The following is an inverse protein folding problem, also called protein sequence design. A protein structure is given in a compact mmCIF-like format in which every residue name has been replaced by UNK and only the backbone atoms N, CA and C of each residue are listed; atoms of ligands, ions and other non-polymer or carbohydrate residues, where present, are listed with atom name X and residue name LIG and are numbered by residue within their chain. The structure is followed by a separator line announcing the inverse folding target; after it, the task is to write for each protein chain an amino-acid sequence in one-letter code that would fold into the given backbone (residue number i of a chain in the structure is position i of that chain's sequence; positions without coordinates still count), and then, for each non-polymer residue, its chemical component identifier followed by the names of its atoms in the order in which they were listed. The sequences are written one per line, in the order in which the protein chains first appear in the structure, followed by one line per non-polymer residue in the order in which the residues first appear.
data_IF_024723104476
#
_entry.id   IF_024723104476
#
_cell.length_a   1.000
_cell.length_b   1.000
_cell.length_c   1.000
_cell.angle_alpha   90.00
_cell.angle_beta   90.00
_cell.angle_gamma   90.00
#
_symmetry.space_group_name_H-M   'P 1'
#
loop_
_entity.id
_entity.type
_entity.pdbx_description
1 polymer ?
#
# COMPACT_ATOMS: atom_id res chain seq x y z
N UNK A 1 22.76 3.35 1.56
CA UNK A 1 21.73 4.13 2.49
C UNK A 1 20.87 2.51 3.08
N UNK A 2 20.43 2.41 3.83
CA UNK A 2 19.35 1.19 4.88
C UNK A 2 18.51 1.83 4.83
N UNK A 3 17.05 1.07 4.40
CA UNK A 3 15.84 1.49 4.40
C UNK A 3 15.19 0.89 5.19
N UNK A 4 13.91 0.92 5.69
CA UNK A 4 12.90 0.73 6.17
C UNK A 4 11.65 0.76 5.01
N UNK A 5 10.70 0.20 4.41
CA UNK A 5 9.47 0.23 3.29
C UNK A 5 8.20 0.10 4.46
N UNK A 6 7.52 1.17 5.04
CA UNK A 6 6.00 1.28 5.00
C UNK A 6 5.44 0.82 4.18
N UNK A 7 4.67 -0.72 4.47
CA UNK A 7 4.43 -1.74 3.29
C UNK A 7 2.87 -2.02 4.00
N UNK A 8 2.24 -1.26 2.68
CA UNK A 8 0.67 -2.03 3.15
C UNK A 8 0.15 -3.24 1.81
N UNK A 9 1.09 -3.30 1.06
CA UNK A 9 0.70 -4.19 0.21
C UNK A 9 0.48 -4.11 -1.21
N UNK A 10 0.14 -2.93 -1.21
CA UNK A 10 -0.98 -1.83 -2.43
C UNK A 10 0.25 -1.28 -3.43
N UNK A 11 -0.53 -0.83 -4.66
CA UNK A 11 0.84 -0.77 -5.32
C UNK A 11 1.61 0.08 -5.45
N UNK A 12 1.37 1.58 -4.47
CA UNK A 12 2.44 2.48 -4.58
C UNK A 12 3.49 1.77 -3.29
N UNK A 13 3.45 0.94 -2.19
CA UNK A 13 4.28 0.58 -1.49
C UNK A 13 5.61 -0.16 -1.88
N UNK A 14 4.40 -1.07 -2.85
CA UNK A 14 4.81 -2.58 -3.46
C UNK A 14 6.22 -1.77 -5.07
N UNK A 15 5.72 -0.64 -5.71
CA UNK A 15 6.74 0.04 -6.40
C UNK A 15 7.90 0.74 -5.62
N UNK A 16 7.35 0.97 -4.44
CA UNK A 16 8.80 1.56 -3.86
C UNK A 16 9.96 0.39 -3.62
N UNK A 17 9.53 -0.93 -3.40
CA UNK A 17 10.44 -2.16 -3.60
C UNK A 17 11.23 -1.89 -5.14
N UNK A 18 10.64 -1.40 -5.91
CA UNK A 18 11.11 -1.52 -7.43
C UNK A 18 12.21 -0.57 -7.55
N UNK A 19 11.75 0.72 -6.56
CA UNK A 19 12.87 1.85 -6.77
C UNK A 19 14.25 1.69 -6.26
N UNK A 20 13.97 0.39 -5.26
CA UNK A 20 14.97 0.33 -4.38
C UNK A 20 16.07 0.02 -5.16
N UNK A 21 15.32 -1.76 -5.01
CA UNK A 21 16.14 -2.52 -6.08
C UNK A 21 16.78 -1.58 -7.35
N UNK A 22 16.16 -0.74 -8.31
CA UNK A 22 17.03 0.20 -9.22
C UNK A 22 18.08 0.78 -8.77
N UNK A 23 18.11 0.99 -7.57
CA UNK A 23 18.93 2.21 -7.02
C UNK A 23 20.18 1.93 -6.32
N UNK A 24 19.86 0.45 -5.77
CA UNK A 24 20.47 -0.63 -5.38
C UNK A 24 20.93 -0.08 -3.60
N UNK A 25 19.46 0.45 -3.16
CA UNK A 25 19.10 0.49 -1.63
C UNK A 25 18.83 -0.67 -0.94
N UNK A 26 19.45 -0.63 0.06
CA UNK A 26 19.65 -1.57 1.13
C UNK A 26 17.99 -1.72 1.83
N UNK A 27 17.38 -2.39 1.63
CA UNK A 27 15.80 -3.02 2.36
C UNK A 27 16.15 -3.63 3.76
N UNK A 28 15.60 -3.03 4.81
CA UNK A 28 16.35 -4.07 5.69
C UNK A 28 14.90 -4.48 6.41
N UNK A 29 14.07 -4.24 6.46
CA UNK A 29 12.61 -4.43 6.65
C UNK A 29 11.68 -4.07 5.94
N UNK A 30 10.45 -5.00 5.33
CA UNK A 30 8.99 -4.20 5.82
C UNK A 30 8.36 -4.06 6.65
N UNK A 31 7.61 -2.78 6.70
CA UNK A 31 6.74 -2.40 7.89
C UNK A 31 5.48 -2.76 7.67
N UNK A 32 4.69 -3.65 8.10
CA UNK A 32 3.30 -3.40 8.20
C UNK A 32 2.24 -3.31 9.52
N UNK A 33 1.64 -2.48 9.54
CA UNK A 33 0.49 -2.16 10.51
C UNK A 33 -0.72 -2.53 10.05
N UNK A 34 -1.46 -3.27 11.10
CA UNK A 34 -2.71 -3.63 10.78
C UNK A 34 -3.69 -2.75 11.79
N UNK A 35 -4.25 -1.98 11.33
CA UNK A 35 -5.42 -1.27 12.60
C UNK A 35 -5.87 -2.29 12.89
N UNK A 36 -6.91 -1.71 14.19
CA UNK A 36 -8.15 -2.46 14.77
C UNK A 36 -9.11 -2.50 13.75
N UNK A 37 -9.47 -1.87 13.02
CA UNK A 37 -10.87 -1.84 12.68
C UNK A 37 -10.60 -0.80 11.08
N UNK A 38 -12.11 -0.59 10.38
CA UNK A 38 -12.06 0.00 9.03
C UNK A 38 -11.52 1.78 8.99
N UNK A 39 -11.62 1.92 10.82
CA UNK A 39 -11.94 3.10 10.59
C UNK A 39 -10.59 4.54 11.12
N UNK A 40 -9.57 3.53 10.51
CA UNK A 40 -8.04 3.71 11.03
C UNK A 40 -7.72 5.07 9.68
N UNK A 41 -7.04 5.92 10.49
CA UNK A 41 -6.53 6.98 9.84
C UNK A 41 -5.16 7.22 8.72
N UNK A 42 -4.18 5.96 9.16
CA UNK A 42 -3.35 6.32 8.20
C UNK A 42 -2.78 4.80 8.24
N UNK A 43 -3.84 3.92 8.04
CA UNK A 43 -2.91 2.34 8.15
C UNK A 43 -4.66 1.60 7.22
N UNK A 44 -4.15 0.89 6.23
CA UNK A 44 -5.41 0.43 5.46
C UNK A 44 -5.93 -1.02 6.23
N UNK A 45 -6.76 -1.11 6.56
CA UNK A 45 -7.29 -2.55 7.09
C UNK A 45 -7.43 -3.72 6.37
N UNK A 46 -8.37 -3.59 5.27
CA UNK A 46 -8.25 -4.51 4.21
C UNK A 46 -7.12 -5.32 3.74
N UNK A 47 -6.98 -6.37 3.50
CA UNK A 47 -5.97 -7.30 3.26
C UNK A 47 -4.60 -7.22 3.34
N UNK A 48 -4.06 -6.16 4.57
CA UNK A 48 -3.00 -5.94 5.19
C UNK A 48 -2.31 -7.44 6.15
N UNK A 49 -2.90 -8.46 6.46
CA UNK A 49 -2.32 -9.51 6.72
C UNK A 49 -1.90 -10.34 5.60
N UNK A 50 -2.24 -10.03 4.61
CA UNK A 50 -1.22 -10.95 3.26
C UNK A 50 0.10 -10.24 2.73
N UNK A 51 0.00 -9.16 3.44
CA UNK A 51 1.67 -8.83 2.95
C UNK A 51 2.55 -9.43 3.25
N UNK A 52 2.70 -10.44 4.07
CA UNK A 52 3.10 -11.85 4.62
C UNK A 52 3.66 -12.12 3.54
N UNK A 53 3.28 -12.60 2.38
CA UNK A 53 3.11 -13.79 1.62
C UNK A 53 3.47 -12.76 0.50
N UNK A 54 3.77 -11.44 0.23
CA UNK A 54 4.25 -10.76 -0.43
C UNK A 54 5.61 -10.51 0.03
N UNK A 55 6.17 -10.28 1.14
CA UNK A 55 7.59 -10.40 1.84
C UNK A 55 7.97 -11.83 1.99
N UNK A 56 7.47 -12.81 1.70
CA UNK A 56 7.82 -14.13 1.23
C UNK A 56 8.09 -14.39 -0.35
N UNK A 57 7.44 -13.69 -0.98
CA UNK A 57 7.80 -13.78 -2.39
C UNK A 57 8.83 -12.98 -2.53
N UNK A 58 9.43 -11.86 -2.14
CA UNK A 58 10.30 -11.24 -2.32
C UNK A 58 11.46 -11.48 -1.47
N UNK A 59 11.21 -12.23 -0.81
CA UNK A 59 11.97 -12.58 0.21
C UNK A 59 12.71 -11.42 0.88
N UNK A 60 12.01 -10.64 1.53
CA UNK A 60 12.43 -9.77 2.52
C UNK A 60 11.95 -9.96 4.08
N UNK A 61 12.61 -9.37 4.90
CA UNK A 61 12.13 -9.34 6.32
C UNK A 61 10.96 -8.49 6.07
N UNK A 62 9.70 -8.87 6.75
CA UNK A 62 8.80 -8.46 7.39
C UNK A 62 8.47 -8.09 8.86
N UNK A 63 8.30 -6.79 9.01
CA UNK A 63 7.81 -6.49 10.83
C UNK A 63 6.46 -6.15 10.61
N UNK A 64 5.57 -7.38 11.32
CA UNK A 64 4.33 -6.88 11.34
C UNK A 64 3.39 -6.32 12.49
N UNK A 65 2.40 -5.51 12.60
CA UNK A 65 2.14 -4.52 13.65
C UNK A 65 0.78 -4.62 13.80
N UNK A 66 0.23 -5.02 14.98
CA UNK A 66 -1.24 -4.77 14.94
C UNK A 66 -1.04 -3.24 15.89
N UNK A 67 -2.31 -2.14 15.41
CA UNK A 67 -2.40 -0.93 15.98
C UNK A 67 -3.71 -0.70 16.66
N UNK A 68 -3.68 -0.87 18.05
CA UNK A 68 -5.07 -0.76 18.53
C UNK A 68 -5.46 0.83 19.12
N UNK A 69 -5.25 1.75 18.27
CA UNK A 69 -5.44 3.11 18.25
C UNK A 69 -6.07 3.47 17.58
N UNK A 70 -6.88 4.44 17.67
CA UNK A 70 -7.55 5.25 16.60
C UNK A 70 -7.32 6.61 16.49
N UNK A 71 -6.39 7.29 15.43
CA UNK A 71 -6.14 8.61 15.47
C UNK A 71 -4.96 8.88 15.09
N UNK A 72 -4.95 9.51 14.02
CA UNK A 72 -3.31 9.82 13.52
C UNK A 72 -1.94 9.79 14.02
N UNK A 73 -1.88 10.67 14.92
CA UNK A 73 -1.11 10.90 16.21
C UNK A 73 -0.44 9.76 16.62
N UNK A 74 -2.19 8.58 17.25
CA UNK A 74 -1.93 8.03 18.39
C UNK A 74 -1.66 6.73 17.63
N UNK A 75 -1.97 6.59 16.12
CA UNK A 75 -1.51 5.40 15.24
C UNK A 75 -0.55 5.36 14.74
N UNK A 76 0.19 6.53 14.76
CA UNK A 76 1.70 6.85 14.17
C UNK A 76 3.21 6.23 15.05
N UNK A 77 2.57 6.38 16.87
CA UNK A 77 3.15 6.00 17.84
C UNK A 77 3.27 4.44 17.76
N UNK A 78 2.84 3.78 16.89
CA UNK A 78 2.53 2.09 16.96
C UNK A 78 3.90 1.96 16.49
N UNK A 79 4.46 2.70 15.58
CA UNK A 79 5.85 2.50 14.75
C UNK A 79 7.25 2.21 15.72
N UNK A 80 6.69 3.45 17.02
CA UNK A 80 8.27 3.68 18.07
C UNK A 80 8.88 2.52 18.74
N UNK A 81 8.29 1.51 19.00
CA UNK A 81 8.61 -0.19 19.56
C UNK A 81 9.47 -0.44 18.17
N UNK A 82 8.75 -0.51 16.88
CA UNK A 82 10.18 -0.81 15.56
C UNK A 82 10.93 -0.04 15.61
N UNK A 83 11.55 1.31 15.18
CA UNK A 83 12.12 2.59 14.96
C UNK A 83 13.19 2.48 15.94
N UNK A 84 12.71 2.83 17.34
CA UNK A 84 13.99 2.32 18.53
C UNK A 84 14.98 1.24 18.24
N UNK A 85 14.70 0.18 17.31
CA UNK A 85 15.41 -1.27 17.86
C UNK A 85 16.12 -1.06 16.40
N UNK A 86 15.71 -0.54 15.19
CA UNK A 86 15.97 -0.51 13.59
C UNK A 86 17.02 0.11 13.48
N UNK A 87 17.86 -0.49 12.99
CA UNK A 87 19.62 0.29 12.27
C UNK A 87 18.76 0.48 10.92
N UNK A 88 18.66 1.66 10.58
CA UNK A 88 17.82 1.97 9.52
C UNK A 88 18.66 4.09 9.21
N UNK A 89 18.57 4.19 8.04
CA UNK A 89 18.82 5.59 7.36
C UNK A 89 17.53 6.30 7.47
N UNK A 90 16.42 5.86 6.70
CA UNK A 90 15.14 6.10 6.46
C UNK A 90 14.25 5.19 6.79
N UNK A 91 12.74 5.79 6.76
CA UNK A 91 11.59 5.28 6.23
C UNK A 91 11.17 5.35 4.98
N UNK A 92 10.93 4.62 4.02
CA UNK A 92 10.11 4.94 2.94
C UNK A 92 8.63 4.78 2.82
N UNK A 93 8.06 5.73 2.18
CA UNK A 93 6.41 5.80 1.71
C UNK A 93 6.11 5.68 0.27
N UNK A 94 5.05 5.35 -0.50
CA UNK A 94 4.71 5.09 -1.34
C UNK A 94 3.84 6.74 -1.29
N UNK A 95 3.78 6.49 -2.84
CA UNK A 95 2.67 7.66 -3.67
C UNK A 95 3.40 8.49 -4.14
N UNK A 96 2.80 9.80 -3.93
CA UNK A 96 3.16 11.01 -4.62
C UNK A 96 2.72 12.13 -3.46
N UNK A 97 2.88 11.74 -2.41
CA UNK A 97 3.06 12.68 -1.27
C UNK A 97 1.48 13.24 -0.82
N UNK A 98 0.88 13.24 -1.40
CA UNK A 98 -0.80 13.59 -1.31
C UNK A 98 -1.35 13.66 0.66
N UNK A 99 -1.40 12.06 0.75
CA UNK A 99 -0.83 11.84 2.09
C UNK A 99 -0.61 12.86 3.14
N UNK A 100 -0.59 13.45 3.21
CA UNK A 100 0.29 14.71 4.09
C UNK A 100 -0.28 14.44 5.46
N UNK A 101 -1.03 14.01 6.12
CA UNK A 101 -1.48 13.65 7.30
C UNK A 101 -0.58 12.50 7.78
N UNK A 102 -0.79 11.53 7.02
CA UNK A 102 0.45 10.15 7.41
C UNK A 102 1.50 10.74 7.53
N UNK A 103 2.21 10.89 6.52
CA UNK A 103 3.41 11.31 6.47
C UNK A 103 3.67 12.71 7.69
N UNK A 104 3.09 13.02 8.10
CA UNK A 104 3.28 14.50 8.66
C UNK A 104 3.44 13.43 10.27
N UNK A 105 2.72 12.77 10.60
CA UNK A 105 2.77 11.99 12.03
C UNK A 105 3.93 11.16 11.98
N UNK A 106 3.69 10.07 10.89
CA UNK A 106 4.90 9.23 10.43
C UNK A 106 6.44 10.11 10.95
N UNK A 107 6.74 10.54 9.99
CA UNK A 107 7.75 11.74 10.44
C UNK A 107 8.07 12.53 11.41
N UNK A 108 6.65 12.64 12.20
CA UNK A 108 6.86 13.51 13.74
C UNK A 108 7.67 12.09 14.40
N UNK A 109 7.32 10.82 14.05
CA UNK A 109 7.63 9.88 15.15
C UNK A 109 9.16 9.38 14.84
N UNK A 110 9.25 9.39 13.74
CA UNK A 110 10.93 8.67 13.16
C UNK A 110 11.80 9.62 13.59
N UNK A 111 11.81 11.41 13.33
CA UNK A 111 12.35 11.69 13.97
C UNK A 111 13.00 11.64 15.64
N UNK A 112 12.52 11.20 15.95
CA UNK A 112 12.64 10.94 17.83
C UNK A 112 13.95 9.77 18.00
N UNK A 113 14.16 8.91 16.60
CA UNK A 113 15.06 7.84 16.17
C UNK A 113 16.13 8.15 14.97
N UNK A 114 16.36 9.68 15.33
CA UNK A 114 17.05 10.35 13.85
C UNK A 114 17.17 9.45 12.56
N UNK A 115 15.43 9.05 12.05
CA UNK A 115 15.21 8.54 10.92
C UNK A 115 14.94 9.19 9.38
N UNK A 116 15.56 9.66 8.46
CA UNK A 116 14.42 10.36 7.71
C UNK A 116 13.50 9.87 6.99
N UNK A 117 12.16 10.34 6.63
CA UNK A 117 11.30 10.10 5.93
C UNK A 117 11.01 10.53 4.93
N UNK A 118 11.16 9.37 3.58
CA UNK A 118 11.14 9.69 2.10
C UNK A 118 9.95 9.35 1.08
N UNK A 119 9.04 9.90 1.00
CA UNK A 119 8.41 9.31 -0.61
C UNK A 119 9.44 9.83 -1.98
N UNK A 120 9.39 8.39 -2.39
CA UNK A 120 10.31 8.46 -3.55
C UNK A 120 9.66 9.51 -4.37
N UNK A 121 8.32 9.50 -4.93
CA UNK A 121 7.88 9.67 -5.96
C UNK A 121 6.96 10.99 -5.86
N UNK A 122 7.49 11.94 -4.91
CA UNK A 122 6.76 12.72 -4.97
C UNK A 122 6.83 13.98 -5.40
N UNK A 123 7.37 14.01 -6.36
CA UNK A 123 7.19 14.81 -7.76
C UNK A 123 6.84 14.74 -8.79
N UNK A 124 6.30 13.47 -8.62
CA UNK A 124 5.25 13.09 -9.60
C UNK A 124 4.15 13.21 -9.90
N UNK A 125 2.79 13.71 -10.99
CA UNK A 125 1.59 13.62 -10.64
C UNK A 125 1.28 12.00 -10.35
N UNK A 126 -0.05 12.27 -9.76
CA UNK A 126 -0.49 10.70 -9.78
C UNK A 126 -1.01 9.85 -10.94
N UNK A 127 -1.67 10.72 -12.06
CA UNK A 127 -1.58 9.98 -12.93
C UNK A 127 0.14 9.44 -13.82
N UNK A 128 1.09 9.91 -13.38
CA UNK A 128 2.02 9.91 -13.78
C UNK A 128 2.44 8.40 -13.32
N UNK A 129 2.50 8.32 -11.80
CA UNK A 129 2.67 7.51 -11.17
C UNK A 129 2.03 5.89 -11.20
N UNK A 130 0.69 6.49 -11.23
CA UNK A 130 -0.29 5.23 -11.84
C UNK A 130 0.00 4.74 -13.18
N UNK A 131 0.47 5.17 -13.91
CA UNK A 131 0.88 4.70 -15.73
C UNK A 131 2.10 4.18 -15.13
N UNK A 132 2.87 4.49 -14.42
CA UNK A 132 4.35 3.65 -14.22
C UNK A 132 4.19 2.34 -13.30
N UNK A 133 3.10 2.38 -12.47
CA UNK A 133 3.08 1.10 -12.17
C UNK A 133 2.52 0.16 -12.77
N UNK A 134 1.31 0.20 -14.03
CA UNK A 134 0.76 -0.48 -14.38
C UNK A 134 1.99 -1.03 -15.85
N UNK A 135 2.82 -0.48 -16.09
CA UNK A 135 4.18 -0.49 -17.44
C UNK A 135 5.29 -1.16 -16.52
N UNK A 136 4.98 -1.23 -14.89
CA UNK A 136 5.76 -1.80 -14.50
C UNK A 136 5.69 -3.51 -14.58
N UNK A 137 4.65 -3.80 -14.76
CA UNK A 137 4.30 -5.39 -14.62
C UNK A 137 3.93 -5.51 -13.18
N UNK A 138 3.50 -4.70 -12.85
CA UNK A 138 2.50 -5.10 -11.25
C UNK A 138 1.41 -5.76 -11.77
N UNK A 139 0.60 -6.72 -10.84
CA UNK A 139 -0.45 -7.29 -11.18
C UNK A 139 -1.19 -7.05 -9.63
N UNK A 140 -2.07 -5.20 -9.93
CA UNK A 140 -2.59 -4.35 -9.27
C UNK A 140 -4.07 -4.80 -9.02
N UNK A 141 -4.79 -5.03 -7.88
CA UNK A 141 -6.14 -5.79 -7.79
C UNK A 141 -6.34 -4.49 -6.64
N UNK A 142 -8.00 -3.95 -6.80
CA UNK A 142 -8.80 -3.10 -6.42
C UNK A 142 -9.51 -3.93 -5.19
N UNK A 143 -8.81 -3.66 -3.66
CA UNK A 143 -9.51 -4.36 -2.81
C UNK A 143 -10.52 -3.54 -1.58
N UNK A 144 -10.26 -1.98 -2.36
CA UNK A 144 -11.48 -1.03 -1.16
C UNK A 144 -11.61 -0.39 -2.13
N UNK A 145 -13.30 0.03 -2.25
CA UNK A 145 -13.53 1.74 -2.65
C UNK A 145 -14.56 2.28 -1.77
N UNK A 146 -14.35 3.49 -1.70
CA UNK A 146 -15.15 4.65 -1.41
C UNK A 146 -15.17 5.81 -1.57
N UNK A 147 -14.40 6.67 -3.07
CA UNK A 147 -14.95 7.42 -3.80
C UNK A 147 -16.36 7.21 -4.27
N UNK A 148 -16.79 8.80 -4.28
CA UNK A 148 -18.28 8.91 -5.31
C UNK A 148 -18.07 8.25 -6.94
N UNK A 149 -18.65 7.40 -7.02
CA UNK A 149 -18.23 6.89 -9.19
C UNK A 149 -17.54 5.58 -8.53
N UNK A 150 -17.43 5.56 -7.76
CA UNK A 150 -16.53 4.03 -7.56
C UNK A 150 -17.73 2.90 -6.88
N UNK A 151 -18.11 1.84 -7.93
CA UNK A 151 -19.31 1.09 -7.54
C UNK A 151 -18.88 -0.28 -7.09
N UNK A 152 -19.44 -1.35 -6.22
CA UNK A 152 -19.13 -2.34 -6.05
C UNK A 152 -18.31 -3.66 -7.00
N UNK A 153 -19.00 -2.93 -8.31
CA UNK A 153 -18.00 -3.78 -9.58
C UNK A 153 -17.03 -3.41 -9.88
N UNK A 154 -15.73 -2.33 -8.87
CA UNK A 154 -14.73 -2.07 -9.13
C UNK A 154 -13.83 -2.88 -8.17
N UNK A 155 -14.48 -3.43 -6.75
CA UNK A 155 -13.53 -4.73 -6.07
C UNK A 155 -13.35 -5.89 -6.77
N UNK A 156 -12.43 -6.33 -6.61
CA UNK A 156 -11.51 -7.34 -7.47
C UNK A 156 -11.17 -7.10 -8.72
N UNK A 157 -11.43 -6.11 -8.77
CA UNK A 157 -11.19 -5.83 -10.54
C UNK A 157 -9.43 -5.48 -10.73
N UNK A 158 -8.60 -5.65 -12.04
CA UNK A 158 -7.18 -5.22 -11.92
C UNK A 158 -7.02 -3.87 -12.20
N UNK A 159 -6.03 -3.25 -12.13
CA UNK A 159 -5.82 -1.83 -12.30
C UNK A 159 -5.16 -2.26 -13.53
N UNK A 160 -5.60 -2.17 -14.86
CA UNK A 160 -4.99 -2.34 -16.16
C UNK A 160 -4.05 -0.64 -17.17
N UNK A 161 -4.38 -0.88 -18.46
CA UNK A 161 -4.32 0.52 -18.91
C UNK A 161 -5.60 0.83 -19.26
N UNK A 162 -6.99 -0.25 -19.51
CA UNK A 162 -8.45 -0.21 -19.97
C UNK A 162 -9.14 0.82 -18.84
N UNK A 163 -8.45 -0.08 -17.13
CA UNK A 163 -9.42 0.59 -16.02
C UNK A 163 -8.21 2.57 -15.71
N UNK A 164 -7.11 2.14 -16.47
CA UNK A 164 -6.83 3.31 -16.08
C UNK A 164 -7.49 4.75 -16.35
N UNK A 165 -7.84 4.19 -17.98
CA UNK A 165 -8.69 5.45 -18.47
C UNK A 165 -9.81 5.60 -17.80
N UNK A 166 -10.73 4.69 -17.24
CA UNK A 166 -11.84 4.46 -17.14
C UNK A 166 -11.90 5.41 -15.57
N UNK A 167 -10.79 5.25 -14.49
CA UNK A 167 -10.50 6.07 -13.07
C UNK A 167 -10.23 7.69 -13.56
N UNK A 168 -9.33 7.72 -14.60
CA UNK A 168 -8.99 9.40 -15.42
C UNK A 168 -10.58 9.92 -15.14
N UNK A 169 -11.24 9.10 -16.13
CA UNK A 169 -12.37 9.61 -16.44
C UNK A 169 -13.49 9.98 -14.91
N UNK A 170 -14.06 8.92 -14.25
CA UNK A 170 -14.53 9.33 -12.91
C UNK A 170 -13.35 9.97 -11.82
N UNK A 171 -11.92 10.14 -12.04
CA UNK A 171 -11.53 10.96 -11.04
C UNK A 171 -12.21 12.40 -11.19
N UNK A 172 -11.90 12.78 -12.41
CA UNK A 172 -12.26 14.26 -12.99
C UNK A 172 -13.73 14.80 -12.81
N UNK A 173 -14.74 13.47 -12.98
CA UNK A 173 -15.83 13.80 -12.90
C UNK A 173 -16.63 13.81 -11.23
N UNK A 174 -15.82 13.31 -10.38
CA UNK A 174 -16.63 12.75 -8.95
C UNK A 174 -15.42 13.59 -8.12
N UNK A 175 -14.08 14.06 -8.51
CA UNK A 175 -13.26 14.72 -7.64
C UNK A 175 -12.18 14.08 -6.78
N UNK A 176 -12.37 12.92 -6.87
CA UNK A 176 -11.52 11.88 -6.13
C UNK A 176 -10.33 12.03 -7.20
N UNK A 177 -8.76 11.30 -6.33
CA UNK A 177 -7.54 11.37 -6.74
C UNK A 177 -7.18 9.89 -8.08
N UNK A 178 -6.95 9.81 -8.93
CA UNK A 178 -6.92 8.75 -9.64
C UNK A 178 -5.89 7.72 -9.55
N UNK A 179 -4.77 8.44 -8.67
CA UNK A 179 -4.03 6.98 -8.13
C UNK A 179 -4.72 6.73 -6.62
N UNK A 180 -5.55 7.06 -6.00
CA UNK A 180 -6.20 6.33 -5.04
C UNK A 180 -5.93 7.30 -3.89
N UNK A 181 -4.92 7.93 -3.55
CA UNK A 181 -4.61 9.14 -2.48
C UNK A 181 -6.02 9.45 -1.73
N UNK A 182 -5.42 9.87 -0.97
CA UNK A 182 -6.66 10.34 0.23
C UNK A 182 -7.46 9.16 0.31
N UNK A 183 -7.63 8.09 0.59
CA UNK A 183 -8.49 6.88 0.49
C UNK A 183 -9.88 6.71 -0.53
N UNK A 184 -9.57 7.26 -1.51
CA UNK A 184 -10.74 6.90 -3.17
C UNK A 184 -10.72 5.28 -2.88
N UNK A 185 -9.77 4.65 -3.02
CA UNK A 185 -9.72 3.34 -2.92
C UNK A 185 -8.50 2.63 -3.09
N UNK A 186 -8.34 0.98 -2.32
CA UNK A 186 -6.96 0.46 -2.15
C UNK A 186 -7.10 -0.38 -2.94
N UNK A 187 -5.80 -1.08 -2.87
CA UNK A 187 -5.12 -2.00 -3.58
C UNK A 187 -4.21 -2.98 -3.14
N UNK A 188 -4.40 -4.41 -3.55
CA UNK A 188 -2.99 -4.91 -3.34
C UNK A 188 -2.75 -5.82 -4.61
N UNK A 189 -1.19 -5.51 -4.63
CA UNK A 189 -0.81 -6.17 -5.31
C UNK A 189 -0.03 -7.90 -5.73
N UNK A 190 -0.77 -8.91 -6.49
CA UNK A 190 -0.78 -9.71 -6.26
C UNK A 190 0.07 -10.82 -7.11
N UNK A 191 1.27 -9.78 -8.17
CA UNK A 191 2.33 -10.37 -8.96
C UNK A 191 3.41 -8.80 -8.97
N UNK A 192 4.43 -9.10 -9.11
CA UNK A 192 5.56 -8.12 -9.35
C UNK A 192 6.98 -8.95 -10.13
N UNK A 193 7.21 -8.68 -11.34
CA UNK A 193 8.32 -9.06 -11.72
C UNK A 193 9.88 -10.14 -11.18
N UNK A 194 9.90 -9.44 -9.77
CA UNK A 194 10.36 -9.32 -8.11
C UNK A 194 10.15 -10.40 -7.59
N UNK A 195 8.52 -11.07 -7.66
CA UNK A 195 8.24 -11.85 -6.29
C UNK A 195 8.57 -13.19 -7.29
N UNK A 196 9.03 -14.59 -6.24
CA UNK A 196 9.06 -15.51 -6.49
C UNK A 196 7.94 -16.62 -7.21
N UNK A 197 6.81 -15.65 -6.94
CA UNK A 197 5.66 -16.24 -7.40
C UNK A 197 4.23 -15.19 -7.57
N UNK A 198 3.23 -15.99 -7.38
CA UNK A 198 1.82 -15.34 -7.41
C UNK A 198 1.49 -15.57 -6.59
N UNK A 199 0.51 -14.24 -6.10
CA UNK A 199 -0.70 -14.74 -4.96
C UNK A 199 -1.95 -14.74 -5.15
N UNK A 200 -2.54 -15.89 -5.22
CA UNK A 200 -3.87 -16.45 -5.39
C UNK A 200 -4.57 -15.89 -4.52
N UNK A 201 -6.36 -15.39 -4.93
CA UNK A 201 -7.06 -14.78 -4.20
C UNK A 201 -7.91 -15.88 -3.86
N UNK A 202 -8.52 -16.73 -3.05
CA UNK A 202 -9.62 -17.24 -2.67
C UNK A 202 -10.86 -17.25 -1.79
N UNK A 203 -12.05 -17.70 -2.27
CA UNK A 203 -12.96 -17.44 -1.32
C UNK A 203 -13.55 -15.87 -1.01
N UNK A 204 -13.34 -14.87 -2.50
CA UNK A 204 -13.61 -13.75 -2.38
C UNK A 204 -15.10 -13.30 -1.94
N UNK A 205 -15.12 -12.66 -1.17
CA UNK A 205 -16.55 -11.93 -0.24
C UNK A 205 -16.51 -10.07 -0.71
N UNK A 206 -17.52 -9.77 -1.21
CA UNK A 206 -17.49 -8.36 -1.22
C UNK A 206 -18.58 -8.39 0.17
N UNK A 207 -18.00 -7.19 0.89
CA UNK A 207 -18.46 -6.32 2.13
C UNK A 207 -18.95 -4.73 1.35
N UNK A 208 -20.21 -4.51 1.01
CA UNK A 208 -20.86 -3.74 0.67
C UNK A 208 -21.72 -2.43 1.44
N UNK A 209 -21.80 -1.27 1.98
CA UNK A 209 -22.21 -0.47 2.81
C UNK A 209 -22.71 0.31 1.91
N UNK A 210 -24.38 -0.09 1.61
CA UNK A 210 -25.15 0.90 0.37
C UNK A 210 -25.35 2.48 1.16
N UNK A 211 -25.29 3.17 2.59
CA UNK A 211 -25.30 3.87 2.73
C UNK A 211 -24.63 4.77 2.66
N UNK A 212 -22.86 4.60 2.57
CA UNK A 212 -21.88 5.05 2.65
C UNK A 212 -21.53 4.71 1.05
N UNK A 213 -21.86 3.91 0.04
CA UNK A 213 -21.27 3.65 -0.90
C UNK A 213 -20.38 3.32 -0.76
N UNK A 214 -19.54 2.33 -0.12
CA UNK A 214 -18.36 2.04 -0.28
C UNK A 214 -18.20 0.60 0.32
N UNK A 215 -16.88 0.17 0.13
CA UNK A 215 -17.30 -1.38 0.67
C UNK A 215 -15.54 -2.28 0.31
N UNK A 216 -15.17 -3.51 0.74
CA UNK A 216 -14.14 -4.13 0.76
C UNK A 216 -14.66 -5.54 0.44
N UNK A 217 -13.00 -6.15 -0.01
CA UNK A 217 -12.52 -7.33 -0.13
C UNK A 217 -12.59 -8.05 0.99
N UNK A 218 -12.98 -9.42 1.35
CA UNK A 218 -12.22 -10.38 2.23
C UNK A 218 -12.21 -11.42 1.71
N UNK A 219 -10.93 -11.80 1.51
CA UNK A 219 -10.52 -12.95 0.99
C UNK A 219 -9.35 -14.18 1.43
N UNK A 220 -9.49 -15.16 1.10
CA UNK A 220 -7.96 -16.13 1.35
C UNK A 220 -6.75 -15.67 0.48
N UNK A 221 -6.12 -15.97 1.18
CA UNK A 221 -4.32 -15.80 -0.01
C UNK A 221 -3.60 -16.71 0.31
N UNK A 222 -2.94 -17.31 -1.27
CA UNK A 222 -1.84 -18.22 -0.86
C UNK A 222 -0.74 -17.54 -1.80
N UNK A 223 0.79 -17.86 -1.76
CA UNK A 223 1.71 -17.97 -2.75
C UNK A 223 1.58 -19.28 -3.68
N UNK A 224 1.63 -19.19 -4.91
CA UNK A 224 1.69 -20.32 -5.65
C UNK A 224 2.36 -20.41 -6.73
N UNK A 225 2.99 -20.89 -7.40
CA UNK A 225 3.90 -21.21 -8.28
C UNK A 225 5.38 -20.62 -8.48
N UNK A 226 5.99 -21.07 -6.75
CA UNK A 226 6.85 -20.38 -6.13
C UNK A 226 8.40 -21.28 -7.13
N UNK A 227 8.68 -20.32 -7.89
CA UNK A 227 10.01 -20.64 -8.75
C UNK A 227 11.06 -21.12 -7.68
N UNK A 228 11.48 -22.29 -7.37
CA UNK A 228 12.70 -22.72 -6.62
C UNK A 228 13.94 -22.20 -7.73
N UNK A 229 14.81 -21.58 -7.43
CA UNK A 229 15.58 -20.82 -7.63
C UNK A 229 16.72 -21.51 -7.15
#
# INVERSE_FOLDING_TARGET
MKVAVLFSGGKDSTYVIKYCRENGIDIKALIAVKPVNEEAYLWHYSTVEWTKLQAEAMNLPLIFLNCNEIGPEVEAKCLEHVLKNLDVDALFLGGVGLQKTQIREVRNVARKFDIDVIVPYEHYTSEELLKEEIESGLEIVITEVAASGLTKDWLGRKIDESSFEELKVLSEKFGFDPLGEGGSYNTFVTYAPYFSGKIAFSNQKIVWDEKTRSGHLVVDAALIGKLTV
#
